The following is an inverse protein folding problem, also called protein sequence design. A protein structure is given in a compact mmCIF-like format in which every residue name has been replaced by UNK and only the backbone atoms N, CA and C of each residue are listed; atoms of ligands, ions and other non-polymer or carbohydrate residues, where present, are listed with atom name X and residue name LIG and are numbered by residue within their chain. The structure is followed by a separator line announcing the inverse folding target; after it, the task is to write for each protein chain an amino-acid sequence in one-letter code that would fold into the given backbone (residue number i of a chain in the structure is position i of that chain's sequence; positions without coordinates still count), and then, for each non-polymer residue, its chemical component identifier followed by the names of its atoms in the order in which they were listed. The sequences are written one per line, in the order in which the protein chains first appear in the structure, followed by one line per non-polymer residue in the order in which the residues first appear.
data_IF_137196823898
#
_entry.id   IF_137196823898
#
_cell.length_a   1.000
_cell.length_b   1.000
_cell.length_c   1.000
_cell.angle_alpha   90.00
_cell.angle_beta   90.00
_cell.angle_gamma   90.00
#
_symmetry.space_group_name_H-M   'P 1'
#
loop_
_entity.id
_entity.type
_entity.pdbx_description
1 polymer ?
#
# COMPACT_ATOMS: atom_id res chain seq x y z
N UNK A 1 -16.84 -7.28 20.79
CA UNK A 1 -16.72 -6.98 19.71
C UNK A 1 -15.11 -7.41 19.51
N UNK A 2 -15.21 -8.75 18.27
CA UNK A 2 -14.08 -9.06 17.35
C UNK A 2 -13.25 -8.19 16.89
N UNK A 3 -11.98 -8.16 16.52
CA UNK A 3 -11.27 -7.36 15.41
C UNK A 3 -11.74 -6.90 13.73
N UNK A 4 -12.38 -8.04 13.64
CA UNK A 4 -13.16 -7.89 12.11
C UNK A 4 -14.65 -6.90 12.30
N UNK A 5 -15.10 -7.26 13.37
CA UNK A 5 -16.48 -6.28 13.89
C UNK A 5 -16.45 -5.10 14.15
N UNK A 6 -14.94 -4.45 15.24
CA UNK A 6 -14.59 -3.67 15.02
C UNK A 6 -13.71 -2.69 14.15
N UNK A 7 -12.73 -3.48 12.76
CA UNK A 7 -12.27 -2.49 12.58
C UNK A 7 -13.70 -2.72 10.61
N UNK A 8 -14.42 -3.23 10.68
CA UNK A 8 -15.73 -2.98 9.84
C UNK A 8 -16.35 -1.84 10.20
N UNK A 9 -17.21 -1.88 11.44
CA UNK A 9 -17.49 -0.30 12.09
C UNK A 9 -17.04 0.74 11.95
N UNK A 10 -15.56 0.57 12.33
CA UNK A 10 -14.72 1.81 12.74
C UNK A 10 -14.46 2.75 10.77
N UNK A 11 -13.96 1.65 9.95
CA UNK A 11 -13.88 1.89 8.85
C UNK A 11 -15.53 2.32 8.19
N UNK A 12 -16.59 2.12 8.34
CA UNK A 12 -17.58 2.06 7.71
C UNK A 12 -18.18 3.87 8.83
N UNK A 13 -17.17 4.49 9.28
CA UNK A 13 -17.24 5.74 10.06
C UNK A 13 -18.50 5.11 11.30
N UNK A 14 -18.61 4.64 11.65
CA UNK A 14 -19.47 4.09 13.01
C UNK A 14 -18.82 3.93 14.13
N UNK A 15 -19.16 3.98 15.46
CA UNK A 15 -18.55 4.01 16.72
C UNK A 15 -18.17 2.07 17.00
N UNK A 16 -16.87 1.79 17.18
CA UNK A 16 -16.45 0.71 17.84
C UNK A 16 -16.48 0.67 18.89
N UNK A 17 -16.24 -0.62 20.11
CA UNK A 17 -16.00 -0.88 21.14
C UNK A 17 -14.32 0.08 21.52
N UNK A 18 -13.64 -0.14 20.69
CA UNK A 18 -12.40 0.72 20.73
C UNK A 18 -12.04 1.12 19.31
N UNK A 19 -10.76 2.35 18.85
CA UNK A 19 -10.42 3.07 18.07
C UNK A 19 -9.12 1.07 17.78
N UNK A 20 -9.59 0.61 16.13
CA UNK A 20 -8.96 -0.47 15.87
C UNK A 20 -7.60 -0.02 15.21
N UNK A 21 -6.41 -0.77 15.44
CA UNK A 21 -4.98 -0.12 15.07
C UNK A 21 -4.00 -1.30 14.28
N UNK A 22 -3.54 -0.95 13.92
CA UNK A 22 -1.99 -1.89 13.08
C UNK A 22 -0.93 -1.32 13.21
N UNK A 23 0.45 -2.24 12.38
CA UNK A 23 1.62 -1.47 12.88
C UNK A 23 1.92 -1.49 11.34
N UNK A 24 1.31 -1.12 10.27
CA UNK A 24 1.27 -0.84 8.86
C UNK A 24 2.46 -1.43 7.81
N UNK A 25 2.06 -2.65 7.50
CA UNK A 25 3.07 -3.66 6.78
C UNK A 25 4.21 -4.37 8.25
N UNK A 26 4.40 -4.01 9.18
CA UNK A 26 4.71 -3.99 10.39
C UNK A 26 6.41 -3.67 10.19
N UNK A 27 7.41 -4.99 10.03
CA UNK A 27 8.58 -4.27 10.24
C UNK A 27 9.86 -4.38 9.29
N UNK A 28 10.66 -4.11 8.42
CA UNK A 28 11.57 -4.37 7.79
C UNK A 28 13.02 -4.13 8.48
N UNK A 29 14.10 -4.83 7.59
CA UNK A 29 15.45 -5.37 7.74
C UNK A 29 15.65 -5.46 9.46
N UNK A 30 17.05 -5.00 9.96
CA UNK A 30 17.30 -4.83 11.35
C UNK A 30 16.02 -4.45 12.25
N UNK A 31 14.79 -4.25 11.62
CA UNK A 31 13.67 -3.78 12.59
C UNK A 31 13.06 -5.16 13.32
N UNK A 32 13.03 -5.87 11.91
CA UNK A 32 12.34 -7.14 12.43
C UNK A 32 12.87 -8.29 12.78
N UNK A 33 14.14 -8.19 13.02
CA UNK A 33 15.21 -8.97 13.88
C UNK A 33 15.47 -8.36 14.89
N UNK A 34 15.29 -7.19 15.47
CA UNK A 34 15.16 -6.54 16.81
C UNK A 34 13.44 -7.28 17.21
N UNK A 35 12.49 -7.42 16.76
CA UNK A 35 11.29 -7.53 17.05
C UNK A 35 10.74 -8.82 17.38
N UNK A 36 11.85 -9.77 16.64
CA UNK A 36 11.90 -11.45 16.58
C UNK A 36 12.96 -11.21 17.99
N UNK A 37 14.22 -10.69 18.74
CA UNK A 37 14.88 -10.96 19.83
C UNK A 37 14.63 -10.17 21.10
N UNK A 38 13.53 -9.29 20.30
CA UNK A 38 13.13 -8.39 21.79
C UNK A 38 11.66 -8.74 22.22
N UNK A 39 10.82 -9.82 21.13
CA UNK A 39 9.29 -10.43 22.15
C UNK A 39 9.36 -12.01 21.81
N UNK A 40 10.51 -12.38 21.11
CA UNK A 40 10.52 -14.03 20.52
C UNK A 40 9.53 -14.57 19.52
N UNK A 41 8.76 -13.61 19.12
CA UNK A 41 8.02 -14.22 18.47
C UNK A 41 8.10 -14.08 16.64
N UNK A 42 7.65 -14.42 15.89
CA UNK A 42 7.78 -14.29 14.64
C UNK A 42 6.60 -13.81 13.87
N UNK A 43 5.88 -13.70 14.60
CA UNK A 43 3.83 -13.03 14.27
C UNK A 43 4.01 -11.59 15.08
N UNK A 44 3.95 -10.47 14.13
CA UNK A 44 3.77 -9.48 15.14
C UNK A 44 2.30 -9.04 15.14
N UNK A 45 1.73 -9.87 14.11
CA UNK A 45 -0.10 -9.68 13.87
C UNK A 45 -0.10 -10.20 15.26
N UNK A 46 0.07 -10.96 15.95
CA UNK A 46 -0.64 -11.95 17.31
C UNK A 46 0.25 -11.33 18.74
N UNK A 47 1.35 -10.98 18.30
CA UNK A 47 2.01 -10.73 19.60
C UNK A 47 1.49 -9.34 20.11
N UNK A 48 1.50 -8.23 19.01
CA UNK A 48 0.79 -6.95 19.59
C UNK A 48 -0.80 -7.38 19.79
N UNK A 49 -1.43 -7.71 19.21
CA UNK A 49 -2.63 -8.88 18.13
C UNK A 49 -3.53 -7.25 18.13
N UNK A 50 -2.91 -6.93 16.64
CA UNK A 50 -2.95 -6.14 15.95
C UNK A 50 -4.93 -6.53 15.23
N UNK A 51 -5.60 -5.34 14.96
CA UNK A 51 -7.10 -6.16 14.19
C UNK A 51 -6.87 -6.58 12.41
N UNK A 52 -5.70 -6.04 12.56
CA UNK A 52 -5.90 -6.35 10.76
C UNK A 52 -4.27 -7.23 10.54
N UNK A 53 -4.96 -8.24 9.37
CA UNK A 53 -3.73 -9.36 8.81
C UNK A 53 -4.02 -9.10 7.29
N UNK A 54 -2.57 -8.76 6.61
CA UNK A 54 -2.54 -8.58 5.17
C UNK A 54 -1.75 -9.65 4.45
N UNK A 55 -2.76 -9.95 3.36
CA UNK A 55 -2.16 -11.17 2.54
C UNK A 55 -2.46 -10.17 0.85
N UNK A 56 -0.86 -10.34 0.57
CA UNK A 56 -0.53 -9.80 -0.90
C UNK A 56 -0.27 -11.30 -1.81
N UNK A 57 -1.12 -11.11 -3.16
CA UNK A 57 -0.88 -12.23 -4.25
C UNK A 57 0.25 -11.82 -4.81
N UNK A 58 1.67 -12.46 -4.65
CA UNK A 58 3.07 -12.17 -5.30
C UNK A 58 2.93 -13.01 -6.24
N UNK A 59 2.59 -12.59 -7.60
CA UNK A 59 3.08 -13.13 -8.85
C UNK A 59 4.13 -13.49 -9.30
N UNK A 60 4.47 -14.95 -9.48
CA UNK A 60 5.75 -14.90 -9.97
C UNK A 60 6.05 -14.48 -11.19
N UNK A 61 7.31 -14.16 -10.99
CA UNK A 61 8.07 -13.16 -12.34
C UNK A 61 8.09 -14.53 -13.76
N UNK A 62 7.88 -14.27 -15.05
CA UNK A 62 7.43 -14.99 -16.19
C UNK A 62 8.41 -15.85 -16.46
N UNK A 63 8.85 -16.81 -16.86
CA UNK A 63 9.96 -17.72 -17.33
C UNK A 63 10.49 -17.11 -18.42
N UNK A 64 10.97 -16.12 -18.78
CA UNK A 64 11.92 -15.55 -19.60
C UNK A 64 13.29 -14.82 -19.14
N UNK A 65 13.91 -14.61 -20.56
CA UNK A 65 15.49 -14.38 -19.93
C UNK A 65 15.54 -13.27 -20.28
N UNK A 66 14.80 -12.44 -19.31
CA UNK A 66 14.93 -10.43 -19.27
C UNK A 66 16.50 -10.44 -19.20
N UNK A 67 17.33 -10.43 -18.93
CA UNK A 67 18.95 -10.79 -18.34
C UNK A 67 19.28 -10.78 -19.85
N UNK A 68 19.15 -11.48 -20.62
CA UNK A 68 19.83 -11.40 -22.20
C UNK A 68 19.16 -10.09 -22.68
N UNK A 69 17.80 -9.80 -22.99
CA UNK A 69 17.15 -9.70 -23.68
C UNK A 69 17.06 -7.98 -23.16
N UNK A 70 17.25 -7.14 -22.13
CA UNK A 70 17.07 -6.18 -21.82
C UNK A 70 18.62 -5.45 -21.32
N UNK A 71 19.01 -6.21 -20.90
CA UNK A 71 20.22 -5.85 -20.36
C UNK A 71 21.67 -6.17 -20.34
N UNK A 72 21.75 -6.93 -21.46
CA UNK A 72 22.72 -7.32 -22.59
C UNK A 72 23.76 -6.51 -22.70
N UNK A 73 25.22 -6.27 -22.16
CA UNK A 73 25.90 -4.98 -22.34
C UNK A 73 25.90 -3.68 -20.99
N UNK A 74 25.04 -4.06 -20.35
CA UNK A 74 24.71 -2.89 -19.61
C UNK A 74 25.22 -3.43 -18.24
N UNK A 75 25.44 -4.60 -17.64
CA UNK A 75 25.66 -4.74 -16.44
C UNK A 75 27.73 -4.51 -16.12
N UNK A 76 27.54 -4.08 -14.96
CA UNK A 76 29.22 -3.58 -14.73
C UNK A 76 30.13 -4.47 -14.00
N UNK A 77 30.79 -5.06 -13.89
CA UNK A 77 31.24 -6.96 -13.50
C UNK A 77 31.49 -6.01 -11.84
N UNK A 78 31.32 -7.15 -11.02
CA UNK A 78 32.17 -7.16 -9.02
C UNK A 78 30.91 -6.53 -8.75
N UNK A 79 29.58 -5.93 -9.51
CA UNK A 79 28.53 -5.57 -8.61
C UNK A 79 26.88 -6.60 -8.74
N UNK A 80 26.77 -6.75 -7.50
CA UNK A 80 25.33 -7.35 -6.99
C UNK A 80 24.30 -6.80 -8.00
N UNK A 81 23.89 -7.72 -8.77
CA UNK A 81 22.11 -7.73 -9.38
C UNK A 81 21.37 -8.49 -9.31
N UNK A 82 19.51 -7.91 -9.08
CA UNK A 82 18.52 -8.72 -8.48
C UNK A 82 17.55 -8.66 -9.31
N UNK A 83 16.80 -9.27 -10.18
CA UNK A 83 15.77 -9.18 -10.87
C UNK A 83 14.30 -9.10 -10.17
N UNK A 84 13.59 -8.24 -9.92
CA UNK A 84 12.55 -8.25 -9.41
C UNK A 84 11.16 -9.40 -10.07
N UNK A 85 10.12 -9.42 -9.80
CA UNK A 85 9.00 -9.76 -9.95
C UNK A 85 8.46 -9.68 -11.29
N UNK A 86 8.59 -8.08 -11.60
CA UNK A 86 8.49 -7.63 -13.10
C UNK A 86 9.60 -7.58 -14.25
N UNK A 87 10.76 -7.75 -13.94
CA UNK A 87 11.85 -8.16 -14.64
C UNK A 87 12.37 -6.47 -14.89
N UNK A 88 12.54 -5.88 -13.88
CA UNK A 88 12.98 -4.87 -13.33
C UNK A 88 14.44 -5.33 -12.51
N UNK A 89 15.56 -4.61 -12.86
CA UNK A 89 17.19 -4.78 -12.08
C UNK A 89 17.31 -4.11 -11.28
N UNK A 90 17.89 -4.58 -10.09
CA UNK A 90 17.80 -3.43 -8.99
C UNK A 90 19.46 -3.60 -8.37
N UNK A 91 19.85 -3.08 -8.85
CA UNK A 91 21.91 -3.13 -8.46
C UNK A 91 21.73 -2.50 -6.63
N UNK A 92 22.29 -3.31 -6.05
CA UNK A 92 22.23 -3.41 -4.50
C UNK A 92 23.84 -1.82 -4.11
N UNK A 93 23.06 -0.97 -3.26
CA UNK A 93 23.82 -0.10 -3.03
C UNK A 93 24.60 -0.38 -1.47
N UNK A 94 25.77 -0.57 -1.20
CA UNK A 94 25.99 -0.78 0.13
C UNK A 94 25.58 0.73 1.00
N UNK A 95 25.23 0.08 2.13
CA UNK A 95 24.63 1.36 3.56
C UNK A 95 23.18 1.68 3.28
N UNK A 96 22.49 0.96 2.26
CA UNK A 96 21.15 1.55 1.97
C UNK A 96 20.08 0.97 2.34
N UNK A 97 18.82 0.69 2.35
CA UNK A 97 17.64 -0.33 2.33
C UNK A 97 17.26 -0.22 0.75
N UNK A 98 17.70 0.66 0.31
CA UNK A 98 16.93 1.09 -1.25
C UNK A 98 17.98 0.88 -2.63
N UNK A 99 17.69 0.10 -3.70
CA UNK A 99 18.21 -0.29 -4.75
C UNK A 99 18.20 0.87 -5.37
N UNK A 100 19.14 0.56 -6.55
CA UNK A 100 19.01 1.26 -8.18
C UNK A 100 19.03 0.97 -8.67
N UNK A 101 17.58 1.29 -9.49
CA UNK A 101 17.09 0.65 -10.40
C UNK A 101 17.59 1.26 -11.86
N UNK A 102 17.89 -0.05 -12.32
CA UNK A 102 18.13 -0.72 -13.97
C UNK A 102 16.49 -0.65 -14.58
N UNK A 103 15.98 0.19 -15.59
CA UNK A 103 14.87 -0.33 -16.50
C UNK A 103 15.49 -1.03 -17.61
N UNK A 104 13.99 -1.84 -17.78
CA UNK A 104 14.55 -2.66 -18.96
C UNK A 104 14.49 -2.19 -20.18
N UNK A 105 13.56 -1.18 -20.57
CA UNK A 105 13.17 -0.52 -21.85
C UNK A 105 14.26 0.86 -21.77
N UNK A 106 14.19 1.22 -23.01
CA UNK A 106 15.00 2.45 -23.37
C UNK A 106 14.08 2.79 -25.13
N UNK A 107 13.54 1.69 -25.66
CA UNK A 107 12.95 2.68 -26.53
C UNK A 107 11.22 2.68 -26.29
N UNK A 108 11.34 4.09 -26.52
CA UNK A 108 9.80 4.40 -26.35
C UNK A 108 8.85 3.85 -28.36
N UNK A 109 8.39 2.80 -27.78
CA UNK A 109 7.31 2.78 -28.66
C UNK A 109 6.66 1.31 -28.19
N UNK A 110 5.23 1.35 -28.98
CA UNK A 110 4.09 0.55 -28.53
C UNK A 110 4.62 -1.28 -28.56
N UNK A 111 5.49 -1.06 -29.82
CA UNK A 111 5.73 -2.92 -29.61
C UNK A 111 6.73 -2.92 -28.42
N UNK A 112 7.55 -2.38 -28.28
CA UNK A 112 8.62 -2.35 -26.97
C UNK A 112 7.94 -2.80 -25.57
N UNK A 113 6.62 -1.95 -25.34
CA UNK A 113 5.49 -1.94 -24.46
C UNK A 113 4.71 -3.38 -24.49
N UNK A 114 4.57 -3.64 -25.68
CA UNK A 114 2.95 -4.63 -25.89
C UNK A 114 4.20 -6.21 -25.54
N UNK A 115 5.27 -6.00 -26.39
CA UNK A 115 6.34 -7.32 -25.89
C UNK A 115 7.02 -7.63 -24.83
N UNK A 116 6.84 -6.64 -23.92
CA UNK A 116 7.39 -6.58 -22.34
C UNK A 116 6.49 -7.83 -21.62
N UNK A 117 7.54 -9.11 -21.37
CA UNK A 117 6.19 -9.89 -20.59
C UNK A 117 6.52 -9.46 -18.98
N UNK A 118 5.13 -9.85 -19.35
CA UNK A 118 4.22 -9.46 -17.56
C UNK A 118 4.86 -10.56 -16.80
N UNK A 119 4.84 -10.45 -15.38
CA UNK A 119 4.56 -11.75 -14.50
C UNK A 119 3.53 -12.28 -14.59
N UNK A 120 3.27 -13.94 -14.33
CA UNK A 120 2.80 -14.96 -14.29
C UNK A 120 1.22 -15.16 -13.29
N UNK A 121 0.83 -13.80 -13.81
CA UNK A 121 -0.80 -13.70 -12.81
C UNK A 121 -1.45 -15.08 -13.28
N UNK A 122 -1.69 -15.73 -14.07
CA UNK A 122 -2.57 -16.90 -14.25
C UNK A 122 -2.57 -18.28 -13.41
N UNK A 123 -1.48 -18.07 -12.61
CA UNK A 123 -1.36 -19.34 -11.97
C UNK A 123 -2.22 -19.36 -10.94
N UNK A 124 -3.61 -20.11 -10.77
CA UNK A 124 -4.97 -20.68 -10.18
C UNK A 124 -4.74 -21.04 -8.35
N UNK A 125 -3.60 -21.84 -8.46
CA UNK A 125 -3.12 -22.22 -7.27
C UNK A 125 -2.66 -21.04 -6.42
N UNK A 126 -1.87 -20.03 -6.90
CA UNK A 126 -1.61 -19.00 -6.00
C UNK A 126 -3.04 -18.39 -5.60
N UNK A 127 -3.98 -18.41 -6.58
CA UNK A 127 -5.51 -17.48 -5.76
C UNK A 127 -6.12 -18.30 -4.66
N UNK A 128 -6.11 -20.13 -5.25
CA UNK A 128 -6.57 -20.43 -3.97
C UNK A 128 -6.38 -20.80 -3.01
N UNK A 129 -5.02 -20.72 -3.23
CA UNK A 129 -3.95 -20.73 -1.35
C UNK A 129 -4.22 -19.40 -1.31
N UNK A 130 -4.52 -18.48 -1.65
CA UNK A 130 -4.61 -17.09 -1.23
C UNK A 130 -5.90 -17.15 -0.57
N UNK A 131 -6.94 -17.39 -0.93
CA UNK A 131 -7.96 -17.93 -0.09
C UNK A 131 -8.04 -18.76 1.06
N UNK A 132 -7.40 -19.47 1.47
CA UNK A 132 -7.38 -20.72 2.13
C UNK A 132 -7.01 -19.32 3.42
N UNK A 133 -5.61 -18.77 3.10
CA UNK A 133 -4.83 -17.79 4.31
C UNK A 133 -6.52 -16.83 4.38
N UNK A 134 -6.83 -15.99 3.89
CA UNK A 134 -7.79 -15.53 4.27
C UNK A 134 -9.02 -15.73 4.96
N UNK A 135 -9.44 -16.96 4.69
CA UNK A 135 -10.53 -17.86 5.23
C UNK A 135 -9.95 -18.35 6.40
N UNK A 136 -8.67 -18.36 6.87
CA UNK A 136 -7.68 -18.70 8.21
C UNK A 136 -7.57 -17.23 8.99
N UNK A 137 -7.97 -16.28 8.43
CA UNK A 137 -7.80 -14.80 9.30
C UNK A 137 -9.72 -14.82 9.23
N UNK A 138 -10.63 -14.99 8.77
CA UNK A 138 -11.96 -14.99 9.06
C UNK A 138 -12.38 -15.38 9.88
N UNK A 139 -11.82 -16.72 10.03
CA UNK A 139 -12.82 -17.80 10.99
C UNK A 139 -11.89 -17.58 12.75
N UNK A 140 -10.28 -16.38 12.49
CA UNK A 140 -9.79 -16.10 14.53
C UNK A 140 -10.93 -14.59 14.49
N UNK A 141 -11.85 -14.42 13.70
CA UNK A 141 -12.64 -13.07 13.86
C UNK A 141 -11.71 -11.59 13.87
N UNK A 142 -10.76 -11.79 13.02
CA UNK A 142 -9.87 -10.74 12.33
C UNK A 142 -10.27 -10.39 11.35
N UNK A 143 -10.29 -8.61 10.73
CA UNK A 143 -10.28 -8.66 9.54
C UNK A 143 -9.13 -8.53 8.82
N UNK A 144 -9.65 -9.05 6.71
CA UNK A 144 -8.48 -9.76 6.33
C UNK A 144 -8.54 -8.79 4.68
N UNK A 145 -7.24 -7.91 4.80
CA UNK A 145 -7.13 -7.10 3.57
C UNK A 145 -6.38 -7.66 2.61
N UNK A 146 -6.65 -7.17 1.32
CA UNK A 146 -6.16 -8.45 0.02
C UNK A 146 -5.73 -7.49 -0.41
N UNK A 147 -4.07 -7.61 -1.07
CA UNK A 147 -3.97 -7.04 -2.33
C UNK A 147 -3.54 -7.55 -3.34
N UNK A 148 -3.54 -7.24 -4.73
CA UNK A 148 -3.36 -8.05 -5.71
C UNK A 148 -1.95 -7.60 -6.12
N UNK A 149 -0.85 -7.90 -5.29
CA UNK A 149 0.11 -6.78 -5.88
C UNK A 149 0.04 -6.28 -5.02
N UNK A 150 1.55 -5.31 -4.37
CA UNK A 150 1.29 -3.80 -3.58
C UNK A 150 0.94 -2.90 -4.00
N UNK A 151 1.05 -2.59 -5.71
CA UNK A 151 0.92 -1.50 -6.64
C UNK A 151 -0.07 -1.72 -7.70
N UNK A 152 -0.62 -0.75 -7.49
CA UNK A 152 -2.01 -0.95 -8.65
C UNK A 152 -1.57 -0.66 -9.98
N UNK A 153 -1.25 0.34 -11.06
CA UNK A 153 -1.18 0.57 -11.97
C UNK A 153 0.08 1.72 -12.08
N UNK A 154 0.42 2.50 -11.69
CA UNK A 154 1.20 3.67 -11.67
C UNK A 154 2.77 3.40 -10.90
N UNK A 155 3.00 2.55 -10.14
CA UNK A 155 4.03 1.83 -9.29
C UNK A 155 4.51 0.55 -10.03
N UNK A 156 4.02 0.26 -10.87
CA UNK A 156 4.28 -0.87 -11.60
C UNK A 156 4.68 -0.64 -12.86
N UNK A 157 4.35 0.75 -13.68
CA UNK A 157 4.73 1.30 -15.04
C UNK A 157 6.06 2.06 -14.98
N UNK A 158 5.93 2.80 -13.84
CA UNK A 158 7.39 3.45 -14.20
C UNK A 158 8.28 3.00 -14.10
N UNK A 159 8.95 1.48 -13.10
CA UNK A 159 10.21 1.09 -13.44
C UNK A 159 10.79 0.53 -14.86
N UNK A 160 9.81 0.54 -15.45
CA UNK A 160 9.94 -0.14 -17.00
C UNK A 160 10.66 0.92 -17.58
N UNK A 161 11.03 2.12 -17.65
CA UNK A 161 11.78 3.06 -17.99
C UNK A 161 12.50 4.17 -17.01
N UNK A 162 12.14 3.72 -15.21
CA UNK A 162 12.99 4.48 -14.45
C UNK A 162 11.73 6.00 -14.36
N UNK A 163 11.56 6.14 -13.14
CA UNK A 163 10.66 7.47 -12.38
C UNK A 163 10.51 8.85 -13.37
N UNK A 164 12.16 9.82 -13.07
CA UNK A 164 12.27 10.50 -13.91
C UNK A 164 11.96 10.32 -15.62
N UNK A 165 12.37 9.47 -16.34
CA UNK A 165 11.93 9.79 -17.90
C UNK A 165 10.71 8.89 -17.97
N UNK A 166 9.94 8.53 -16.66
CA UNK A 166 8.16 7.55 -17.16
C UNK A 166 7.29 9.15 -16.80
N UNK A 167 7.53 10.24 -16.04
CA UNK A 167 6.96 11.89 -15.83
C UNK A 167 7.43 12.74 -16.90
N UNK A 168 8.38 12.37 -17.61
CA UNK A 168 8.46 13.01 -18.70
C UNK A 168 7.72 12.36 -19.92
N UNK A 169 7.79 11.01 -20.26
CA UNK A 169 7.15 10.51 -21.10
C UNK A 169 5.14 10.55 -20.84
N UNK A 170 5.07 11.17 -19.53
CA UNK A 170 3.70 11.02 -19.39
C UNK A 170 2.50 12.46 -19.69
N UNK A 171 4.38 13.87 -20.23
CA UNK A 171 3.89 14.37 -20.68
C UNK A 171 4.49 14.76 -22.30
N UNK A 172 5.35 13.69 -22.90
CA UNK A 172 5.63 14.06 -24.64
C UNK A 172 4.95 12.84 -25.05
N UNK A 173 4.80 11.86 -24.68
CA UNK A 173 4.74 10.23 -25.16
C UNK A 173 3.54 9.76 -24.57
N UNK A 174 2.55 10.35 -24.21
CA UNK A 174 1.08 9.94 -23.32
C UNK A 174 0.63 8.62 -23.96
N UNK A 175 0.54 7.84 -25.62
CA UNK A 175 0.07 7.10 -25.64
C UNK A 175 0.61 5.51 -25.16
N UNK A 176 1.91 5.43 -25.19
CA UNK A 176 3.15 4.87 -24.99
C UNK A 176 2.40 5.15 -23.17
N UNK A 177 2.67 5.54 -22.22
CA UNK A 177 2.31 5.27 -21.11
C UNK A 177 1.06 4.70 -20.19
N UNK A 178 -0.22 5.16 -21.54
CA UNK A 178 -1.32 4.80 -21.72
C UNK A 178 -2.02 3.26 -21.87
N UNK A 179 -0.57 2.69 -22.81
CA UNK A 179 -0.71 1.46 -23.11
C UNK A 179 0.03 0.58 -22.34
N UNK A 180 1.08 0.90 -21.41
CA UNK A 180 1.26 0.45 -20.07
C UNK A 180 0.25 0.56 -19.08
N UNK A 181 -0.13 1.61 -18.48
CA UNK A 181 -1.56 1.57 -17.39
C UNK A 181 -2.80 0.37 -18.15
N UNK A 182 -2.56 0.45 -19.52
CA UNK A 182 -3.72 -0.33 -20.06
C UNK A 182 -3.40 -1.67 -19.72
N UNK A 183 -2.66 -2.41 -19.74
CA UNK A 183 -1.61 -3.51 -19.22
C UNK A 183 -2.27 -4.11 -18.32
N UNK A 184 -1.49 -3.28 -17.10
CA UNK A 184 -1.70 -3.41 -15.64
C UNK A 184 -3.14 -3.61 -15.52
N UNK A 185 -3.91 -2.62 -15.98
CA UNK A 185 -5.14 -2.50 -15.75
C UNK A 185 -5.93 -3.76 -16.14
N UNK A 186 -5.85 -4.01 -17.19
CA UNK A 186 -6.23 -5.54 -17.36
C UNK A 186 -5.98 -7.22 -16.36
N UNK A 187 -4.11 -6.33 -16.21
CA UNK A 187 -4.17 -7.52 -15.14
C UNK A 187 -4.69 -7.62 -13.60
N UNK A 188 -5.05 -6.23 -13.36
CA UNK A 188 -5.68 -6.33 -11.72
C UNK A 188 -7.11 -6.49 -12.05
N UNK A 189 -8.01 -6.37 -13.31
CA UNK A 189 -9.15 -6.68 -13.01
C UNK A 189 -9.19 -8.60 -13.52
N UNK A 190 -8.12 -9.12 -14.26
CA UNK A 190 -8.28 -10.82 -14.38
C UNK A 190 -8.27 -11.04 -13.09
N UNK A 191 -7.31 -10.87 -12.40
CA UNK A 191 -6.91 -10.86 -10.61
C UNK A 191 -8.15 -10.43 -9.90
N UNK A 192 -8.72 -9.77 -10.16
CA UNK A 192 -9.98 -9.48 -9.14
C UNK A 192 -11.24 -10.60 -9.88
N UNK A 193 -11.70 -10.77 -10.69
CA UNK A 193 -12.48 -11.39 -11.00
C UNK A 193 -11.97 -13.17 -10.97
N UNK A 194 -10.70 -13.15 -11.30
CA UNK A 194 -10.49 -15.18 -10.87
C UNK A 194 -10.45 -15.10 -9.11
N UNK A 195 -9.17 -14.10 -8.45
CA UNK A 195 -10.08 -13.98 -6.80
C UNK A 195 -11.42 -14.36 -6.82
N UNK A 196 -12.71 -13.65 -6.87
CA UNK A 196 -13.46 -13.97 -6.27
C UNK A 196 -14.30 -15.14 -6.85
N UNK A 197 -13.60 -15.69 -7.64
CA UNK A 197 -14.27 -17.46 -7.56
C UNK A 197 -13.81 -18.12 -6.42
N UNK A 198 -12.90 -17.75 -5.47
CA UNK A 198 -12.06 -18.84 -4.50
C UNK A 198 -12.16 -18.36 -3.27
N UNK A 199 -12.25 -16.75 -2.88
CA UNK A 199 -12.24 -16.36 -1.78
C UNK A 199 -13.27 -14.97 -1.39
N UNK A 200 -12.93 -14.68 -0.37
CA UNK A 200 -13.61 -13.25 0.06
C UNK A 200 -12.58 -12.01 0.62
N UNK A 201 -12.28 -11.21 0.74
CA UNK A 201 -12.21 -10.28 2.03
C UNK A 201 -12.58 -9.31 2.42
N UNK A 202 -12.19 -8.78 3.60
CA UNK A 202 -12.74 -7.23 4.08
C UNK A 202 -12.38 -6.07 3.76
N UNK A 203 -11.21 -5.83 3.25
CA UNK A 203 -10.42 -5.12 2.41
C UNK A 203 -9.50 -5.24 1.53
N UNK A 204 -10.04 -4.48 0.34
CA UNK A 204 -9.31 -4.78 -0.79
C UNK A 204 -8.27 -3.46 -0.82
N UNK A 205 -6.80 -3.31 -0.43
CA UNK A 205 -6.23 -3.10 -0.97
C UNK A 205 -5.13 -2.54 -2.23
N UNK A 206 -5.88 -1.55 -2.55
CA UNK A 206 -4.63 -0.50 -4.19
C UNK A 206 -3.95 0.53 -3.31
N UNK A 207 -3.29 0.76 -4.31
CA UNK A 207 -2.31 2.14 -3.82
C UNK A 207 -1.17 1.88 -5.44
N UNK A 208 -0.84 3.82 -5.37
CA UNK A 208 0.50 4.05 -6.12
C UNK A 208 0.86 5.17 -5.72
N UNK A 209 1.95 5.58 -4.91
CA UNK A 209 2.65 6.49 -4.45
C UNK A 209 2.45 7.97 -5.93
N UNK A 210 1.80 8.86 -5.55
CA UNK A 210 0.76 9.12 -6.76
C UNK A 210 1.56 11.03 -6.27
N UNK A 211 1.80 10.93 -5.18
CA UNK A 211 2.08 12.17 -4.48
C UNK A 211 3.71 12.12 -3.62
N UNK A 212 4.65 13.64 -3.54
CA UNK A 212 5.56 13.62 -2.30
C UNK A 212 4.91 14.33 -1.29
N UNK A 213 5.75 15.04 -0.15
CA UNK A 213 5.64 15.92 0.20
C UNK A 213 4.81 16.94 0.27
N UNK A 214 5.18 17.40 -1.16
CA UNK A 214 4.98 19.02 -1.41
C UNK A 214 3.41 18.67 -2.07
N UNK A 215 3.22 17.42 -3.09
CA UNK A 215 2.16 17.73 -3.81
C UNK A 215 1.93 16.41 -4.42
N UNK A 216 1.54 16.29 -5.88
CA UNK A 216 1.39 15.13 -7.08
C UNK A 216 2.31 15.42 -7.43
N UNK A 217 3.06 14.12 -7.81
CA UNK A 217 4.09 13.52 -8.99
C UNK A 217 3.49 13.82 -10.71
N UNK A 218 2.19 13.75 -10.49
CA UNK A 218 1.76 13.54 -11.73
C UNK A 218 0.64 14.97 -11.61
N UNK A 219 0.63 15.72 -12.58
CA UNK A 219 0.02 16.92 -12.34
C UNK A 219 -1.47 16.51 -12.49
N UNK A 220 -2.85 17.29 -12.00
CA UNK A 220 -3.80 16.57 -11.06
C UNK A 220 -4.75 16.43 -12.44
N UNK A 221 -4.67 16.97 -13.49
CA UNK A 221 -5.55 16.79 -14.64
C UNK A 221 -5.07 15.80 -15.47
N UNK A 222 -3.92 15.78 -15.39
CA UNK A 222 -3.44 14.51 -16.21
C UNK A 222 -3.78 12.94 -15.85
N UNK A 223 -3.35 13.26 -14.23
CA UNK A 223 -4.33 12.10 -13.37
C UNK A 223 -5.32 11.53 -13.75
N UNK A 224 -6.08 12.81 -13.58
CA UNK A 224 -7.63 12.66 -13.84
C UNK A 224 -7.72 11.95 -14.77
N UNK A 225 -7.54 12.60 -15.94
CA UNK A 225 -7.36 11.70 -17.66
C UNK A 225 -6.78 10.39 -17.88
N UNK A 226 -5.91 9.89 -16.89
CA UNK A 226 -5.13 8.53 -17.03
C UNK A 226 -5.30 7.80 -16.17
N UNK A 227 -5.29 8.12 -14.74
CA UNK A 227 -5.04 6.85 -13.63
C UNK A 227 -6.65 6.99 -13.25
N UNK A 228 -7.34 7.81 -12.99
CA UNK A 228 -8.43 7.93 -12.56
C UNK A 228 -9.65 6.79 -12.87
N UNK A 229 -9.64 6.96 -14.23
CA UNK A 229 -10.71 6.29 -15.09
C UNK A 229 -10.28 4.50 -14.79
N UNK A 230 -8.95 4.85 -14.41
CA UNK A 230 -8.92 2.91 -14.64
C UNK A 230 -8.50 2.34 -13.29
N UNK A 231 -8.18 3.49 -12.17
CA UNK A 231 -8.79 3.04 -10.93
C UNK A 231 -9.93 2.43 -10.37
N UNK A 232 -11.22 3.52 -10.99
CA UNK A 232 -12.50 3.44 -11.19
C UNK A 232 -12.56 2.30 -11.73
N UNK A 233 -12.79 1.67 -12.52
CA UNK A 233 -12.76 0.62 -13.44
C UNK A 233 -12.31 -0.36 -12.45
N UNK A 234 -11.46 -0.52 -12.18
CA UNK A 234 -10.79 -1.60 -10.75
C UNK A 234 -11.53 -1.75 -9.79
N UNK A 235 -12.03 -0.77 -9.53
CA UNK A 235 -12.95 -0.40 -8.04
C UNK A 235 -14.02 -1.18 -8.30
N UNK A 236 -14.80 -0.60 -9.61
CA UNK A 236 -16.37 -0.98 -10.01
C UNK A 236 -16.31 -2.87 -10.19
N UNK A 237 -15.30 -3.43 -11.04
CA UNK A 237 -14.88 -4.48 -10.97
C UNK A 237 -15.02 -5.46 -9.67
N UNK A 238 -14.15 -4.84 -8.83
CA UNK A 238 -14.32 -5.01 -6.70
C UNK A 238 -15.62 -4.93 -6.61
N UNK A 239 -16.05 -3.94 -6.49
CA UNK A 239 -17.86 -3.95 -5.63
C UNK A 239 -18.95 -4.73 -6.17
N UNK A 240 -18.28 -5.10 -7.94
CA UNK A 240 -19.52 -6.12 -8.68
C UNK A 240 -19.46 -7.31 -8.09
N UNK A 241 -17.85 -7.89 -7.90
CA UNK A 241 -17.90 -9.46 -7.24
C UNK A 241 -17.90 -9.14 -5.87
N UNK A 242 -17.74 -8.57 -5.05
CA UNK A 242 -17.94 -8.23 -3.44
C UNK A 242 -18.32 -6.57 -2.86
N UNK A 243 -19.68 -6.38 -3.19
CA UNK A 243 -19.87 -4.97 -3.12
C UNK A 243 -19.97 -4.33 -0.95
N UNK A 244 -19.55 -5.51 -0.50
CA UNK A 244 -19.55 -5.81 1.21
C UNK A 244 -18.08 -4.89 1.28
N UNK A 245 -16.95 -5.08 0.34
CA UNK A 245 -15.51 -4.78 0.96
C UNK A 245 -15.39 -3.73 0.60
N UNK A 246 -14.49 -3.25 1.66
CA UNK A 246 -13.90 -1.96 1.48
C UNK A 246 -12.55 -1.40 0.76
N UNK A 247 -12.95 -0.51 0.37
CA UNK A 247 -11.59 -0.14 -1.03
C UNK A 247 -10.61 0.97 -0.33
N UNK A 248 -9.56 0.57 -0.17
CA UNK A 248 -8.77 1.12 0.58
C UNK A 248 -7.56 1.82 -0.56
N UNK A 249 -7.39 3.21 -0.10
CA UNK A 249 -5.97 3.05 -1.27
C UNK A 249 -4.64 3.67 -1.11
N UNK A 250 -3.48 3.27 -0.88
CA UNK A 250 -2.44 3.35 -0.72
C UNK A 250 -1.61 5.20 -1.50
N UNK A 251 -1.05 5.94 -0.86
CA UNK A 251 -0.37 6.83 -1.25
C UNK A 251 0.24 7.79 -0.57
N UNK A 252 1.44 7.47 0.05
CA UNK A 252 2.25 8.64 0.56
C UNK A 252 2.51 9.63 0.21
N UNK A 253 2.56 11.00 0.81
CA UNK A 253 2.66 12.50 1.04
C UNK A 253 1.61 13.30 0.72
N UNK A 254 1.18 13.87 -0.04
CA UNK A 254 0.18 15.01 -0.36
C UNK A 254 -0.63 14.39 -1.32
N UNK A 255 -1.56 13.99 -1.59
CA UNK A 255 -2.52 14.02 -2.47
C UNK A 255 -4.05 15.06 -2.17
N UNK A 256 -3.67 15.53 -1.92
CA UNK A 256 -5.11 16.76 -1.14
C UNK A 256 -5.64 17.50 -2.52
N UNK A 257 -5.08 17.45 -3.76
CA UNK A 257 -5.51 17.83 -4.83
C UNK A 257 -6.70 16.58 -5.69
N UNK A 258 -6.41 15.46 -5.35
CA UNK A 258 -7.52 14.56 -6.07
C UNK A 258 -7.98 13.26 -5.37
N UNK A 259 -8.13 14.34 -3.74
CA UNK A 259 -8.62 13.27 -2.38
C UNK A 259 -10.34 13.01 -3.02
N UNK A 260 -10.86 14.06 -3.39
CA UNK A 260 -12.36 14.09 -4.25
C UNK A 260 -12.46 13.52 -5.32
N UNK A 261 -11.47 13.34 -6.04
CA UNK A 261 -11.35 12.81 -7.37
C UNK A 261 -11.72 10.77 -7.13
N UNK A 262 -10.71 10.51 -5.81
CA UNK A 262 -10.56 9.13 -4.90
C UNK A 262 -11.87 9.00 -4.55
N UNK A 263 -12.17 9.77 -3.59
CA UNK A 263 -13.97 9.79 -3.26
C UNK A 263 -14.41 9.34 -4.62
N UNK A 264 -14.65 10.03 -5.84
CA UNK A 264 -15.73 9.64 -6.96
C UNK A 264 -15.03 8.38 -7.37
N UNK A 265 -14.32 8.15 -7.25
CA UNK A 265 -13.41 6.62 -7.93
C UNK A 265 -13.93 5.58 -6.90
N UNK A 266 -14.83 5.78 -6.00
CA UNK A 266 -15.18 4.52 -5.05
C UNK A 266 -13.94 3.95 -3.85
N UNK A 267 -12.96 5.20 -3.49
CA UNK A 267 -12.27 4.92 -2.48
C UNK A 267 -12.96 5.04 -0.63
N UNK A 268 -12.82 4.08 -0.14
CA UNK A 268 -13.54 3.93 1.08
C UNK A 268 -12.74 4.72 2.03
N UNK A 269 -11.33 4.34 2.09
CA UNK A 269 -9.92 4.72 3.04
C UNK A 269 -8.94 5.33 2.22
N UNK A 270 -8.51 5.87 3.21
CA UNK A 270 -7.40 6.73 2.77
C UNK A 270 -6.40 6.50 3.57
N UNK A 271 -5.08 5.94 2.69
CA UNK A 271 -3.48 5.74 3.61
C UNK A 271 -2.70 5.83 2.86
N UNK A 272 -1.77 6.49 3.15
CA UNK A 272 -1.44 6.73 4.99
C UNK A 272 -1.98 8.28 4.98
N UNK A 273 -2.64 8.67 6.32
CA UNK A 273 -2.55 10.43 6.14
C UNK A 273 -1.47 10.76 7.11
N UNK A 274 0.02 11.12 6.32
CA UNK A 274 1.09 11.00 6.64
C UNK A 274 1.04 13.09 7.00
N UNK A 275 1.22 12.57 8.53
CA UNK A 275 1.38 13.70 9.65
C UNK A 275 2.61 14.64 8.83
N UNK A 276 3.72 14.07 8.33
CA UNK A 276 4.70 15.07 7.98
C UNK A 276 4.25 16.03 6.89
N UNK A 277 3.28 15.26 5.88
CA UNK A 277 2.66 16.22 4.65
C UNK A 277 1.31 17.10 4.69
N UNK A 278 0.69 16.31 5.47
CA UNK A 278 -1.02 16.86 5.63
C UNK A 278 -1.38 17.15 7.07
N UNK A 279 -1.81 17.40 7.57
CA UNK A 279 -2.93 17.31 9.05
C UNK A 279 -4.53 16.78 9.21
N UNK A 280 -3.92 15.73 9.43
CA UNK A 280 -4.97 14.08 9.35
C UNK A 280 -5.93 14.72 10.15
N UNK A 281 -6.03 15.53 11.04
CA UNK A 281 -7.63 16.25 11.68
C UNK A 281 -8.27 17.26 10.64
N UNK A 282 -7.42 18.24 9.87
CA UNK A 282 -8.33 19.04 8.71
C UNK A 282 -9.26 17.83 7.74
N UNK A 283 -8.05 16.83 7.37
CA UNK A 283 -8.51 16.00 6.29
C UNK A 283 -9.81 14.81 7.17
N UNK A 284 -9.91 14.64 8.51
CA UNK A 284 -11.33 14.15 8.98
C UNK A 284 -12.21 15.41 8.87
N UNK A 285 -11.74 16.33 8.79
CA UNK A 285 -13.22 17.38 8.98
C UNK A 285 -13.57 18.22 7.65
N UNK A 286 -12.61 17.57 6.64
CA UNK A 286 -13.06 18.03 5.65
C UNK A 286 -14.06 16.34 4.37
N UNK A 287 -13.88 15.82 4.61
CA UNK A 287 -13.91 13.99 3.82
C UNK A 287 -14.29 13.08 5.03
N UNK A 288 -14.05 13.43 6.58
CA UNK A 288 -14.17 11.98 7.22
C UNK A 288 -16.29 11.87 7.51
N UNK A 289 -16.66 12.48 6.20
CA UNK A 289 -18.32 11.79 6.60
C UNK A 289 -18.05 10.57 5.23
N UNK A 290 -17.11 10.87 4.35
CA UNK A 290 -17.16 10.08 3.42
C UNK A 290 -15.55 9.05 2.90
N UNK A 291 -14.90 9.05 3.74
CA UNK A 291 -13.65 8.44 4.16
C UNK A 291 -12.90 8.12 5.36
N UNK A 292 -12.73 7.10 5.40
CA UNK A 292 -12.36 6.88 7.13
C UNK A 292 -10.65 7.08 6.67
N UNK A 293 -9.42 7.17 7.20
CA UNK A 293 -8.19 7.32 7.52
C UNK A 293 -7.57 6.00 8.11
N UNK A 294 -6.06 6.01 7.58
CA UNK A 294 -5.77 5.10 7.98
C UNK A 294 -4.08 5.36 8.14
N UNK A 295 -3.02 5.06 9.27
CA UNK A 295 -2.04 5.35 9.10
C UNK A 295 -1.20 6.76 10.03
N UNK A 296 -2.10 7.40 10.66
CA UNK A 296 -1.63 8.94 10.74
C UNK A 296 -1.28 8.83 11.94
N UNK A 297 0.05 8.49 12.22
CA UNK A 297 1.52 8.24 13.24
C UNK A 297 2.33 8.31 12.29
N UNK A 298 3.33 9.45 12.54
CA UNK A 298 4.39 9.64 11.52
C UNK A 298 5.62 9.18 12.07
N UNK A 299 6.03 8.36 11.01
CA UNK A 299 7.66 7.50 11.02
C UNK A 299 8.60 8.25 10.64
N UNK A 300 8.46 9.64 10.09
CA UNK A 300 9.39 10.71 9.83
C UNK A 300 10.33 11.19 10.95
N UNK A 301 8.95 11.42 11.73
CA UNK A 301 9.76 12.38 13.02
C UNK A 301 9.15 11.92 14.58
N UNK A 302 7.78 10.92 14.74
CA UNK A 302 6.83 11.06 15.95
C UNK A 302 7.72 9.77 16.45
N UNK A 303 7.77 8.67 15.28
CA UNK A 303 7.76 7.38 16.12
C UNK A 303 9.84 7.03 15.94
N UNK A 304 10.64 7.35 15.44
CA UNK A 304 12.09 7.52 14.65
C UNK A 304 12.32 8.56 16.34
N UNK A 305 12.18 9.99 16.42
CA UNK A 305 12.70 10.23 16.93
C UNK A 305 12.00 11.28 18.26
N UNK A 306 10.68 10.72 18.30
CA UNK A 306 10.19 11.21 19.22
C UNK A 306 10.30 10.51 21.06
N UNK A 307 10.22 11.40 21.91
CA UNK A 307 10.30 10.55 23.24
C UNK A 307 9.24 9.72 23.70
N UNK A 308 8.92 8.33 24.35
CA UNK A 308 8.05 7.69 24.74
C UNK A 308 6.79 8.55 25.12
N UNK A 309 6.92 9.90 25.63
CA UNK A 309 5.53 10.76 25.79
C UNK A 309 5.47 11.40 24.90
N UNK A 310 6.14 11.72 23.99
CA UNK A 310 5.78 12.51 22.68
C UNK A 310 4.71 11.68 21.94
N UNK A 311 5.40 10.43 21.76
CA UNK A 311 4.48 9.10 21.26
C UNK A 311 3.09 9.04 21.75
N UNK A 312 2.78 8.49 23.18
CA UNK A 312 1.91 8.52 23.77
C UNK A 312 1.31 10.36 23.53
N UNK A 313 1.67 11.22 23.34
CA UNK A 313 0.57 12.15 23.51
C UNK A 313 0.33 12.39 21.55
N UNK A 314 1.01 12.19 20.87
CA UNK A 314 0.58 11.95 19.72
C UNK A 314 -0.85 11.08 19.03
N UNK A 315 -0.40 9.59 19.73
CA UNK A 315 -1.55 8.72 19.44
C UNK A 315 -2.81 9.05 19.84
N UNK A 316 -2.97 9.77 21.09
CA UNK A 316 -3.84 10.30 21.76
C UNK A 316 -4.46 11.75 21.11
N UNK A 317 -3.74 12.22 20.61
CA UNK A 317 -4.18 13.51 19.81
C UNK A 317 -4.95 12.66 18.56
N UNK A 318 -4.43 11.27 18.18
CA UNK A 318 -4.94 11.29 17.13
C UNK A 318 -6.57 10.78 17.01
N UNK A 319 -6.33 9.90 18.13
CA UNK A 319 -8.12 9.58 18.41
C UNK A 319 -8.75 10.57 18.84
N UNK A 320 -8.55 11.33 19.47
CA UNK A 320 -8.96 12.50 19.82
C UNK A 320 -9.72 12.91 18.62
N UNK A 321 -8.70 13.87 17.34
CA UNK A 321 -9.26 14.01 16.91
C UNK A 321 -10.06 13.51 15.12
N UNK A 322 -9.01 12.69 15.00
CA UNK A 322 -9.32 11.66 13.82
C UNK A 322 -9.93 10.41 14.16
N UNK A 323 -10.02 9.82 15.23
CA UNK A 323 -11.41 8.98 15.54
C UNK A 323 -12.23 8.92 16.07
N UNK A 324 -12.56 10.58 16.48
CA UNK A 324 -14.06 10.98 17.25
C UNK A 324 -15.06 10.56 16.18
N UNK A 325 -15.65 9.78 16.91
CA UNK A 325 -17.32 9.40 16.12
C UNK A 325 -16.86 8.23 15.04
N UNK A 326 -15.70 7.64 15.46
CA UNK A 326 -15.45 6.31 14.09
C UNK A 326 -14.49 6.75 12.69
N UNK A 327 -14.14 6.04 11.80
CA UNK A 327 -13.34 6.57 10.51
C UNK A 327 -12.21 6.39 10.90
N UNK A 328 -11.58 5.62 12.11
CA UNK A 328 -9.87 5.83 12.30
C UNK A 328 -9.29 4.32 12.46
N UNK A 329 -8.71 4.02 11.73
CA UNK A 329 -7.44 3.11 12.17
C UNK A 329 -6.13 3.28 12.41
N UNK A 330 -5.59 3.40 13.37
CA UNK A 330 -4.77 4.02 13.50
C UNK A 330 -3.39 2.97 13.75
N UNK A 331 -2.40 3.58 13.09
CA UNK A 331 -1.07 2.92 12.49
C UNK A 331 -0.23 3.91 12.04
N UNK A 332 1.32 3.66 12.33
CA UNK A 332 2.19 3.86 11.49
C UNK A 332 2.07 4.79 10.12
N UNK A 333 2.26 5.80 9.95
CA UNK A 333 1.82 6.60 8.41
C UNK A 333 2.91 5.30 7.38
N UNK A 334 3.95 4.79 7.80
CA UNK A 334 4.54 3.77 6.76
C UNK A 334 4.99 2.38 7.55
N UNK A 335 5.46 1.58 6.99
CA UNK A 335 6.47 0.28 7.60
C UNK A 335 7.36 0.79 8.67
N UNK A 336 7.46 0.13 9.48
CA UNK A 336 8.50 0.31 10.84
C UNK A 336 10.15 0.39 10.46
N UNK A 337 10.80 1.15 10.29
CA UNK A 337 11.85 1.08 9.98
C UNK A 337 13.27 0.55 10.85
N UNK A 338 14.26 0.63 10.89
CA UNK A 338 15.43 0.14 12.17
C UNK A 338 15.53 1.34 13.10
N UNK A 339 15.59 2.43 12.79
CA UNK A 339 15.95 3.96 13.26
C UNK A 339 14.67 3.83 14.53
N UNK A 340 13.71 3.23 14.75
CA UNK A 340 12.62 3.21 15.45
C UNK A 340 12.78 2.23 16.49
N UNK A 341 12.71 3.16 18.04
CA UNK A 341 13.64 2.46 18.84
C UNK A 341 11.85 1.63 19.73
N UNK A 342 12.59 0.52 19.76
CA UNK A 342 11.64 -0.51 20.68
C UNK A 342 10.53 -0.07 21.30
N UNK A 343 10.76 0.60 22.46
CA UNK A 343 10.42 1.62 23.48
C UNK A 343 8.99 2.37 22.99
N UNK A 344 9.62 3.01 22.04
CA UNK A 344 8.73 3.91 21.15
C UNK A 344 6.88 3.29 20.68
N UNK A 345 7.46 1.79 20.07
CA UNK A 345 6.80 0.79 19.57
C UNK A 345 5.50 0.41 20.47
N UNK A 346 6.18 0.04 21.82
CA UNK A 346 5.77 -0.35 22.73
C UNK A 346 4.90 0.50 23.39
N UNK A 347 5.31 2.05 23.77
CA UNK A 347 4.53 3.13 24.02
C UNK A 347 3.44 3.61 22.98
N UNK A 348 3.67 3.44 21.67
CA UNK A 348 2.12 3.29 20.48
C UNK A 348 1.27 2.48 21.35
N UNK A 349 1.58 1.28 21.10
CA UNK A 349 0.61 0.20 21.24
C UNK A 349 -0.36 0.12 22.65
N UNK A 350 0.83 0.40 23.96
CA UNK A 350 0.13 0.80 25.07
C UNK A 350 -0.68 2.10 25.27
N UNK A 351 -0.63 3.28 24.58
CA UNK A 351 -1.40 4.48 24.07
C UNK A 351 -2.85 4.05 23.52
N UNK A 352 -2.82 2.86 21.99
CA UNK A 352 -3.84 2.99 21.55
C UNK A 352 -4.97 2.05 22.66
N UNK A 353 -4.53 1.17 23.61
CA UNK A 353 -4.76 0.27 24.50
C UNK A 353 -5.57 1.62 25.84
N UNK A 354 -5.03 2.43 25.76
CA UNK A 354 -4.86 3.24 27.35
C UNK A 354 -6.23 4.29 26.77
N UNK A 355 -6.26 4.75 25.10
CA UNK A 355 -7.05 5.84 25.15
C UNK A 355 -7.79 5.79 24.11
N UNK A 356 -8.15 4.37 23.57
CA UNK A 356 -9.08 4.30 22.37
C UNK A 356 -10.66 3.60 22.60
N UNK A 357 -10.43 3.76 23.89
CA UNK A 357 -11.75 3.38 23.76
C UNK A 357 -13.17 4.98 23.58
N UNK A 358 -14.31 4.40 23.37
CA UNK A 358 -15.12 5.30 22.42
C UNK A 358 -15.95 5.96 23.62
#
# INVERSE_FOLDING_TARGET
MNSKERVNLALRREIPDHVPFDLCYGFVGAAWDNFVRRSGSTNHFEYFNTDVEYIEVLEPRAKFDYAGAYYRGRLRPGVSYELDRYGVLHEKVEGLHFTRIIPPLSEHTLEAVKNFPLPDYKDLDLYRETARKMTAIDSRGRASALAMGGETIFEVSWPLYGLEEFLIMLLSELEICEAIFERWTKVRLWQLETYAKFGRYDILWLGDDISNQLGMLIPPDLWRKTLKPRLKEIIECAKYYQPEGLVFYHTCGNPTEVVEDLIEAGVDILNPVQPEAVDPAEYKKRWGDRLSFWGTVGVQKTLPFGTVEEVRNEVKLRIETVGKGGGLLIGPSHVIEPEVPWENIVAFVEAVKEFGGY
#
